data_IF_284837021514
#
_entry.id   IF_284837021514
#
_cell.length_a   1.000
_cell.length_b   1.000
_cell.length_c   1.000
_cell.angle_alpha   90.00
_cell.angle_beta   90.00
_cell.angle_gamma   90.00
#
_symmetry.space_group_name_H-M   'P 1'
#
loop_
_entity.id
_entity.type
_entity.pdbx_description
1 polymer ?
#
# COMPACT_ATOMS: atom_id res chain seq x y z
N UNK A 1 46.38 -0.62 8.49
CA UNK A 1 46.68 0.53 8.43
C UNK A 1 46.36 0.80 10.41
N UNK A 2 46.58 -0.05 11.62
CA UNK A 2 46.74 0.59 12.53
C UNK A 2 45.37 1.29 12.87
N UNK A 3 43.78 1.19 12.97
CA UNK A 3 42.99 1.90 12.76
C UNK A 3 41.94 1.01 13.86
N UNK A 4 42.55 -0.52 14.43
CA UNK A 4 41.74 -0.87 15.09
C UNK A 4 42.63 -1.37 16.55
N UNK A 5 42.17 -0.93 17.31
CA UNK A 5 43.22 -1.31 18.65
C UNK A 5 43.26 -1.85 19.69
N UNK A 6 41.62 -2.91 19.67
CA UNK A 6 41.23 -4.02 20.12
C UNK A 6 40.14 -4.74 19.40
N UNK A 7 40.34 -6.12 19.07
CA UNK A 7 39.40 -7.35 19.37
C UNK A 7 38.96 -7.99 20.02
N UNK A 8 37.68 -7.93 20.54
CA UNK A 8 36.84 -8.87 21.42
C UNK A 8 35.72 -9.55 20.70
N UNK A 9 35.59 -10.80 21.12
CA UNK A 9 34.14 -11.81 21.14
C UNK A 9 33.05 -11.55 21.99
N UNK A 10 32.45 -11.50 21.23
CA UNK A 10 31.24 -11.47 22.50
C UNK A 10 29.99 -12.29 21.62
N UNK A 11 29.21 -12.37 22.95
CA UNK A 11 27.96 -13.26 22.39
C UNK A 11 26.98 -12.11 22.39
N UNK A 12 26.11 -12.07 21.09
CA UNK A 12 24.80 -11.05 21.15
C UNK A 12 23.50 -12.24 19.88
N UNK A 13 22.43 -10.99 20.55
CA UNK A 13 21.34 -12.09 19.89
C UNK A 13 21.31 -10.87 18.62
N UNK A 14 21.25 -11.49 17.39
CA UNK A 14 21.35 -11.08 16.28
C UNK A 14 19.30 -11.92 15.84
N UNK A 15 18.80 -10.84 15.27
CA UNK A 15 17.78 -10.74 14.27
C UNK A 15 17.64 -11.86 13.16
N UNK A 16 16.87 -12.56 13.18
CA UNK A 16 16.54 -13.82 12.14
C UNK A 16 15.66 -13.51 11.28
N UNK A 17 15.31 -13.43 10.45
CA UNK A 17 14.07 -14.15 9.84
C UNK A 17 13.56 -14.94 9.96
N UNK A 18 12.17 -15.24 10.01
CA UNK A 18 11.28 -16.09 11.00
C UNK A 18 10.96 -17.34 9.73
N UNK A 19 11.34 -17.26 8.05
CA UNK A 19 10.79 -18.39 7.53
C UNK A 19 12.30 -18.22 6.44
N UNK A 20 12.95 -18.02 6.64
CA UNK A 20 14.66 -18.27 6.14
C UNK A 20 15.68 -18.91 7.23
N UNK A 21 15.58 -18.46 8.26
CA UNK A 21 16.71 -18.11 9.16
C UNK A 21 17.94 -17.19 8.76
N UNK A 22 17.80 -16.45 8.00
CA UNK A 22 18.87 -15.49 7.91
C UNK A 22 19.10 -14.37 8.38
N UNK A 23 19.95 -13.85 8.54
CA UNK A 23 20.53 -13.02 9.64
C UNK A 23 19.34 -11.56 8.82
N UNK A 24 19.11 -10.85 9.36
CA UNK A 24 18.65 -9.53 9.10
C UNK A 24 19.39 -8.53 8.87
N UNK A 25 19.73 -7.73 7.71
CA UNK A 25 20.72 -6.54 7.89
C UNK A 25 19.46 -5.55 7.11
N UNK A 26 19.89 -4.35 7.62
CA UNK A 26 18.92 -3.00 6.90
C UNK A 26 19.82 -3.13 5.89
N UNK A 27 19.49 -2.62 4.81
CA UNK A 27 20.14 -1.89 3.72
C UNK A 27 19.98 -1.34 2.92
N UNK A 28 20.02 0.22 2.65
CA UNK A 28 19.49 1.24 1.67
C UNK A 28 18.98 1.11 0.91
N UNK A 29 18.22 1.08 -0.05
CA UNK A 29 17.92 1.15 -1.09
C UNK A 29 17.12 2.07 -1.30
N UNK A 30 16.78 2.70 -2.61
CA UNK A 30 15.86 3.50 -2.97
C UNK A 30 14.11 2.36 -3.10
N UNK A 31 13.07 3.35 -2.67
CA UNK A 31 11.98 2.52 -2.53
C UNK A 31 10.70 3.30 -3.15
N UNK A 32 9.80 3.05 -3.27
CA UNK A 32 8.42 3.46 -4.01
C UNK A 32 7.83 3.74 -2.44
N UNK A 33 7.04 4.97 -2.71
CA UNK A 33 6.42 5.07 -1.15
C UNK A 33 4.96 5.64 -1.69
N UNK A 34 4.00 5.72 -1.19
CA UNK A 34 3.27 6.28 -1.08
C UNK A 34 2.54 6.99 -0.29
N UNK A 35 3.05 8.49 -0.37
CA UNK A 35 2.75 10.06 0.50
C UNK A 35 1.51 9.87 1.01
N UNK A 36 1.12 9.76 2.23
CA UNK A 36 -0.07 9.42 2.54
C UNK A 36 -0.72 10.56 3.53
N UNK A 37 0.48 11.88 3.85
CA UNK A 37 0.00 12.68 4.49
C UNK A 37 -0.04 13.70 3.69
N UNK A 38 0.72 14.01 2.08
CA UNK A 38 0.41 14.66 0.89
C UNK A 38 -0.69 15.39 0.97
N UNK A 39 -1.00 16.56 0.67
CA UNK A 39 -2.22 17.34 0.07
C UNK A 39 -2.35 16.41 -1.51
N UNK A 40 -4.00 16.36 -1.88
CA UNK A 40 -4.21 15.53 -3.17
C UNK A 40 -4.62 17.31 -3.57
N UNK A 41 -4.27 17.83 -4.50
CA UNK A 41 -5.28 19.24 -5.40
C UNK A 41 -6.78 18.77 -5.59
N UNK A 42 -6.47 17.74 -6.51
CA UNK A 42 -7.77 17.20 -7.00
C UNK A 42 -8.54 16.26 -6.06
N UNK A 43 -8.62 16.00 -4.96
CA UNK A 43 -9.51 15.84 -3.54
C UNK A 43 -9.50 17.01 -2.73
N UNK A 44 -9.75 18.38 -3.18
CA UNK A 44 -10.03 19.49 -2.42
C UNK A 44 -8.62 19.66 -1.40
N UNK A 45 -7.50 19.21 -1.40
CA UNK A 45 -6.62 19.31 -0.42
C UNK A 45 -6.60 18.41 0.66
N UNK A 46 -7.50 17.09 0.36
CA UNK A 46 -7.24 16.42 1.34
C UNK A 46 -6.65 15.33 1.20
N UNK A 47 -6.04 14.48 2.24
CA UNK A 47 -4.79 13.82 2.02
C UNK A 47 -5.18 12.36 1.95
N UNK A 48 -4.06 11.49 2.09
CA UNK A 48 -4.95 10.24 1.36
C UNK A 48 -5.43 9.33 3.04
N UNK A 49 -5.10 9.90 4.34
CA UNK A 49 -5.20 9.49 5.32
C UNK A 49 -6.68 10.43 5.83
N UNK A 50 -6.92 11.50 5.40
CA UNK A 50 -8.21 11.99 5.54
C UNK A 50 -9.28 11.20 4.45
N UNK A 51 -9.37 10.83 3.63
CA UNK A 51 -9.71 9.83 2.49
C UNK A 51 -10.12 8.35 3.16
N UNK A 52 -8.99 7.90 4.13
CA UNK A 52 -9.76 7.12 5.06
C UNK A 52 -10.13 7.10 6.34
N UNK A 53 -10.21 8.06 6.89
CA UNK A 53 -10.30 8.73 8.07
C UNK A 53 -12.08 8.88 8.28
N UNK A 54 -12.15 9.93 7.28
CA UNK A 54 -13.82 10.49 7.16
C UNK A 54 -14.65 9.40 6.97
N UNK A 55 -14.82 9.05 5.74
CA UNK A 55 -15.70 7.90 5.74
C UNK A 55 -16.30 6.95 7.23
N UNK A 56 -15.75 6.73 8.11
CA UNK A 56 -15.52 6.23 9.04
C UNK A 56 -16.32 6.90 9.70
N UNK A 57 -15.66 8.38 10.07
CA UNK A 57 -15.89 9.43 11.60
C UNK A 57 -17.45 9.99 10.95
N UNK A 58 -17.47 9.70 9.72
CA UNK A 58 -19.20 10.70 9.33
C UNK A 58 -20.12 9.61 8.82
N UNK A 59 -19.94 8.00 9.37
CA UNK A 59 -20.80 7.29 9.43
C UNK A 59 -21.09 6.46 8.40
N UNK A 60 -20.36 6.85 7.52
CA UNK A 60 -20.70 6.21 5.71
C UNK A 60 -19.96 4.13 5.67
N UNK A 61 -19.43 4.00 6.74
CA UNK A 61 -18.38 3.37 7.17
C UNK A 61 -18.66 2.68 8.32
N UNK A 62 -19.83 1.58 8.43
CA UNK A 62 -19.99 1.04 9.74
C UNK A 62 -19.06 -0.21 10.32
N UNK A 63 -18.01 0.17 11.55
CA UNK A 63 -16.93 -0.68 11.63
C UNK A 63 -17.72 -1.36 13.22
N UNK A 64 -18.22 -2.75 12.91
CA UNK A 64 -18.83 -3.64 14.24
C UNK A 64 -18.10 -4.59 14.47
N UNK A 65 -17.63 -5.11 15.68
CA UNK A 65 -18.11 -4.28 16.70
C UNK A 65 -17.13 -3.16 16.94
N UNK A 66 -18.09 -2.13 17.31
CA UNK A 66 -17.86 -0.21 17.91
C UNK A 66 -16.46 0.04 18.12
N UNK A 67 -15.69 -0.95 19.22
CA UNK A 67 -14.85 -1.01 19.71
C UNK A 67 -13.35 -1.05 18.94
N UNK A 68 -13.85 -1.67 17.96
CA UNK A 68 -12.61 -1.47 16.55
C UNK A 68 -12.48 0.00 15.90
N UNK A 69 -12.90 0.62 16.00
CA UNK A 69 -13.35 1.87 15.50
C UNK A 69 -12.58 3.20 16.09
N UNK A 70 -12.26 2.36 17.31
CA UNK A 70 -11.15 3.30 18.62
C UNK A 70 -9.69 2.58 18.02
N UNK A 71 -9.24 1.38 17.52
CA UNK A 71 -8.10 1.04 17.03
C UNK A 71 -7.46 1.22 15.86
N UNK A 72 -8.95 1.47 14.98
CA UNK A 72 -8.87 1.53 13.40
C UNK A 72 -8.99 3.25 13.23
N UNK A 73 -9.01 3.95 14.16
CA UNK A 73 -8.84 6.02 14.30
C UNK A 73 -7.12 5.95 14.73
N UNK A 74 -6.81 5.21 16.06
CA UNK A 74 -5.32 5.02 16.49
C UNK A 74 -4.00 4.76 15.02
N UNK A 75 -4.53 3.44 14.23
CA UNK A 75 -3.80 3.44 13.19
C UNK A 75 -4.13 4.44 12.31
N UNK A 76 -4.58 4.91 11.53
CA UNK A 76 -5.15 5.77 11.00
C UNK A 76 -4.12 7.09 11.59
N UNK A 77 -4.27 7.60 12.27
CA UNK A 77 -3.55 9.11 13.58
C UNK A 77 -2.07 8.83 12.92
N UNK A 78 -1.74 7.84 13.10
CA UNK A 78 0.18 7.10 13.06
C UNK A 78 0.18 6.53 11.75
N UNK A 79 -0.47 6.48 10.41
CA UNK A 79 -0.49 6.15 9.96
C UNK A 79 0.70 6.62 8.88
N UNK A 80 1.95 6.15 8.54
CA UNK A 80 2.76 6.53 7.98
C UNK A 80 3.25 6.41 6.37
N UNK A 81 4.15 6.86 5.53
CA UNK A 81 4.38 6.53 4.02
C UNK A 81 3.96 5.21 3.84
N UNK A 82 3.70 4.81 2.92
CA UNK A 82 3.74 3.06 2.61
C UNK A 82 4.66 2.42 1.45
N UNK A 83 5.31 2.08 1.95
CA UNK A 83 6.46 1.66 0.86
C UNK A 83 5.94 0.23 0.10
N UNK A 84 5.95 0.38 -0.64
CA UNK A 84 4.91 -0.45 -1.75
C UNK A 84 6.30 -1.06 -2.98
N UNK A 85 7.05 -0.56 -2.82
CA UNK A 85 7.96 -1.55 -3.76
C UNK A 85 8.50 -2.84 -3.08
N UNK A 86 9.10 -3.93 -3.53
CA UNK A 86 9.67 -5.31 -3.07
C UNK A 86 10.46 -5.50 -4.07
N UNK A 87 11.82 -6.36 -3.31
CA UNK A 87 12.63 -7.03 -4.03
C UNK A 87 12.86 -8.43 -4.70
N UNK A 88 11.36 -9.07 -4.99
CA UNK A 88 11.13 -10.49 -4.77
C UNK A 88 10.93 -10.54 -5.92
N UNK A 89 11.17 -11.97 -6.59
CA UNK A 89 10.78 -12.68 -8.25
C UNK A 89 9.36 -12.44 -8.60
N UNK A 90 8.73 -12.81 -8.12
CA UNK A 90 7.63 -12.99 -8.30
C UNK A 90 6.04 -11.44 -7.32
N UNK A 91 5.18 -11.48 -8.49
CA UNK A 91 4.84 -10.21 -8.34
C UNK A 91 4.12 -9.10 -9.22
N UNK A 92 3.60 -8.20 -9.13
CA UNK A 92 3.25 -7.36 -10.53
C UNK A 92 4.12 -6.12 -10.20
N UNK A 93 5.25 -6.55 -11.06
CA UNK A 93 6.10 -4.78 -11.43
C UNK A 93 5.47 -3.64 -11.61
N UNK A 94 6.66 -3.00 -11.00
CA UNK A 94 6.05 -1.72 -11.03
C UNK A 94 6.36 -1.03 -12.22
N UNK A 95 5.18 -0.58 -12.90
CA UNK A 95 4.69 0.00 -14.18
C UNK A 95 5.01 1.15 -14.35
N UNK A 96 7.03 1.37 -14.45
CA UNK A 96 7.68 2.59 -14.28
C UNK A 96 8.68 2.49 -15.24
N UNK A 97 8.96 3.22 -15.88
CA UNK A 97 10.12 3.14 -17.07
C UNK A 97 11.39 3.98 -16.77
N UNK A 98 12.49 4.05 -17.44
CA UNK A 98 13.73 4.82 -16.65
C UNK A 98 14.24 5.05 -18.42
N UNK A 99 14.88 5.82 -18.98
CA UNK A 99 15.76 6.16 -19.75
C UNK A 99 16.43 7.63 -19.35
N UNK A 100 17.78 7.20 -18.93
CA UNK A 100 18.93 8.42 -18.40
C UNK A 100 17.68 9.09 -17.11
N UNK A 101 17.21 9.99 -17.29
CA UNK A 101 16.84 10.82 -15.72
C UNK A 101 15.19 11.30 -16.28
N UNK A 102 15.08 10.73 -17.64
CA UNK A 102 13.78 10.53 -17.94
C UNK A 102 12.94 9.44 -17.55
N UNK A 103 11.64 9.87 -16.67
CA UNK A 103 10.80 8.78 -16.02
C UNK A 103 9.56 8.47 -16.69
N UNK A 104 8.69 7.47 -16.70
CA UNK A 104 7.53 7.20 -17.12
C UNK A 104 6.28 6.16 -16.96
N UNK A 105 5.39 6.03 -16.11
CA UNK A 105 4.47 5.56 -15.56
C UNK A 105 3.25 5.06 -16.65
N UNK A 106 3.70 3.51 -16.86
CA UNK A 106 2.43 3.00 -17.37
C UNK A 106 2.79 1.72 -18.21
N UNK A 107 1.91 0.88 -18.53
CA UNK A 107 2.05 -0.60 -18.97
C UNK A 107 2.97 -0.94 -19.73
N UNK A 108 3.03 -0.62 -20.83
CA UNK A 108 4.55 -0.61 -21.55
C UNK A 108 5.18 0.64 -21.37
N UNK A 109 6.70 0.06 -21.93
CA UNK A 109 7.41 1.50 -22.50
C UNK A 109 7.42 2.59 -23.59
N UNK A 110 7.19 3.59 -23.45
CA UNK A 110 7.16 4.15 -24.34
C UNK A 110 8.06 4.10 -25.65
N UNK A 111 7.50 4.76 -26.87
CA UNK A 111 7.98 4.21 -28.38
C UNK A 111 9.88 4.95 -27.87
N UNK A 112 10.88 4.01 -28.58
CA UNK A 112 11.90 4.54 -28.69
C UNK A 112 12.80 3.02 -27.86
N UNK A 113 14.25 3.13 -28.06
CA UNK A 113 14.93 2.52 -27.87
C UNK A 113 15.77 3.20 -26.16
N UNK A 114 15.77 2.37 -25.00
CA UNK A 114 17.15 2.74 -24.02
C UNK A 114 15.78 2.89 -22.91
N UNK A 115 14.32 2.23 -22.96
CA UNK A 115 13.79 2.06 -21.70
C UNK A 115 14.00 1.14 -21.24
N UNK A 116 14.12 1.16 -19.88
CA UNK A 116 14.24 0.10 -18.62
C UNK A 116 13.41 0.31 -18.03
N UNK A 117 12.52 -1.42 -17.87
CA UNK A 117 11.49 -0.95 -16.64
C UNK A 117 11.39 -1.26 -15.08
N UNK A 118 11.80 -0.55 -13.78
CA UNK A 118 11.72 -1.05 -12.50
C UNK A 118 12.08 -2.35 -12.53
N UNK A 119 13.06 -2.73 -11.43
CA UNK A 119 12.97 -4.50 -11.52
C UNK A 119 12.02 -4.54 -10.37
N UNK A 120 11.53 -3.85 -9.47
CA UNK A 120 11.39 -4.29 -8.24
C UNK A 120 9.28 -4.20 -8.18
N UNK A 121 8.78 -5.11 -7.61
CA UNK A 121 7.22 -5.29 -7.98
C UNK A 121 6.78 -5.01 -7.10
N UNK A 122 5.36 -4.47 -7.24
CA UNK A 122 4.38 -3.78 -5.83
C UNK A 122 4.03 -5.12 -4.55
N UNK A 123 4.24 -4.24 -3.56
CA UNK A 123 3.49 -4.96 -2.55
C UNK A 123 2.05 -5.55 -2.72
N UNK A 124 2.23 -6.62 -2.42
CA UNK A 124 1.27 -7.61 -2.52
C UNK A 124 -0.20 -7.15 -1.87
N UNK A 125 0.26 -6.29 -0.53
CA UNK A 125 -1.17 -5.35 -0.38
C UNK A 125 -2.08 -4.16 -1.05
N UNK A 126 -0.99 -4.00 -1.95
CA UNK A 126 -1.27 -2.70 -3.23
C UNK A 126 -2.15 -3.25 -4.06
N UNK A 127 -2.32 -4.54 -4.90
CA UNK A 127 -3.42 -5.31 -5.68
C UNK A 127 -4.82 -5.81 -4.87
N UNK A 128 -4.19 -5.94 -3.74
CA UNK A 128 -5.21 -6.62 -2.86
C UNK A 128 -6.31 -5.41 -2.34
N UNK A 129 -5.36 -3.85 -2.27
CA UNK A 129 -5.97 -2.94 -1.64
C UNK A 129 -7.61 -2.77 -2.68
N UNK A 130 -7.37 -3.21 -4.33
CA UNK A 130 -8.59 -3.02 -5.20
C UNK A 130 -9.28 -3.94 -5.22
N UNK A 131 -9.44 -4.60 -4.64
CA UNK A 131 -10.11 -6.11 -4.43
C UNK A 131 -11.75 -5.85 -4.69
N UNK A 132 -12.22 -4.63 -3.89
CA UNK A 132 -13.58 -4.55 -4.02
C UNK A 132 -14.11 -3.58 -5.04
N UNK A 133 -13.81 -3.57 -6.35
CA UNK A 133 -13.94 -2.64 -7.35
C UNK A 133 -12.81 -3.69 -9.06
N UNK A 134 -12.00 -3.84 -8.62
CA UNK A 134 -11.28 -4.77 -9.68
C UNK A 134 -11.59 -5.73 -10.46
N UNK A 135 -11.48 -7.07 -8.75
CA UNK A 135 -12.75 -7.76 -9.48
C UNK A 135 -14.22 -7.66 -10.01
N UNK A 136 -14.12 -6.69 -10.20
CA UNK A 136 -15.80 -6.60 -10.83
C UNK A 136 -15.75 -5.85 -12.09
N UNK A 137 -14.64 -5.38 -12.31
CA UNK A 137 -14.01 -5.32 -13.87
C UNK A 137 -13.97 -4.08 -14.32
N UNK A 138 -13.58 -3.39 -12.77
CA UNK A 138 -12.76 -2.13 -13.28
C UNK A 138 -11.55 -2.09 -14.07
N UNK A 139 -11.08 -1.23 -14.62
CA UNK A 139 -12.04 -0.01 -15.34
C UNK A 139 -13.11 0.33 -16.34
N UNK A 140 -13.60 -0.96 -16.70
CA UNK A 140 -14.92 -1.25 -17.47
C UNK A 140 -16.33 -0.91 -16.32
N UNK A 141 -17.09 0.08 -17.20
CA UNK A 141 -18.29 0.21 -16.27
C UNK A 141 -19.14 -0.60 -16.58
N UNK A 142 -18.80 -1.89 -15.93
CA UNK A 142 -19.51 -3.02 -16.11
C UNK A 142 -21.23 -3.01 -15.08
N UNK A 143 -21.53 -4.09 -15.82
CA UNK A 143 -22.72 -4.33 -15.02
C UNK A 143 -22.45 -5.08 -12.89
N UNK A 144 -21.73 -5.80 -12.99
CA UNK A 144 -21.08 -6.13 -12.04
C UNK A 144 -20.80 -4.95 -10.71
N UNK A 145 -20.05 -4.35 -11.23
CA UNK A 145 -19.73 -2.57 -10.66
C UNK A 145 -20.55 -2.17 -10.15
N UNK A 146 -21.39 -1.61 -11.23
CA UNK A 146 -22.69 -0.87 -10.66
C UNK A 146 -23.45 -1.45 -9.72
N UNK A 147 -23.40 -2.99 -9.74
CA UNK A 147 -25.01 -4.01 -8.83
C UNK A 147 -24.02 -4.12 -7.23
N UNK A 148 -22.81 -4.14 -7.35
CA UNK A 148 -22.37 -4.89 -6.10
C UNK A 148 -21.24 -4.17 -5.67
N UNK A 149 -20.74 -2.57 -6.37
CA UNK A 149 -19.74 -1.48 -5.89
C UNK A 149 -20.86 -0.40 -4.96
N UNK A 150 -20.86 0.03 -4.09
CA UNK A 150 -19.98 -0.61 -3.23
C UNK A 150 -20.37 -2.37 -1.89
N UNK A 151 -19.90 -2.52 -2.00
CA UNK A 151 -20.02 -4.56 -0.90
C UNK A 151 -21.11 -3.94 0.47
N UNK A 152 -21.92 -4.69 0.34
CA UNK A 152 -22.58 -4.29 1.46
C UNK A 152 -21.91 -4.54 3.14
N UNK A 153 -21.39 -5.78 3.46
CA UNK A 153 -20.59 -5.98 4.49
C UNK A 153 -19.43 -6.82 4.15
N UNK A 154 -18.54 -7.00 4.94
CA UNK A 154 -17.24 -7.64 4.47
C UNK A 154 -16.41 -7.98 5.82
N UNK A 155 -16.21 -9.03 6.39
CA UNK A 155 -16.29 -9.79 7.69
C UNK A 155 -14.78 -10.24 7.37
N UNK A 156 -13.32 -9.23 7.81
CA UNK A 156 -11.95 -9.75 7.76
C UNK A 156 -11.78 -10.17 9.68
N UNK A 157 -10.45 -10.95 9.38
CA UNK A 157 -10.01 -11.32 10.77
C UNK A 157 -9.38 -9.86 10.86
N UNK A 158 -9.40 -9.63 12.32
CA UNK A 158 -8.96 -8.32 13.26
C UNK A 158 -7.84 -7.96 13.00
N UNK A 159 -6.93 -8.84 12.77
CA UNK A 159 -5.11 -8.66 12.62
C UNK A 159 -5.44 -8.05 10.95
N UNK A 160 -6.23 -8.15 9.46
CA UNK A 160 -6.11 -7.74 8.69
C UNK A 160 -6.69 -6.33 8.53
N UNK A 161 -7.70 -5.91 9.46
CA UNK A 161 -8.31 -4.25 9.79
C UNK A 161 -7.51 -3.23 9.23
N UNK A 162 -6.42 -3.56 9.41
CA UNK A 162 -5.02 -2.27 9.09
C UNK A 162 -4.64 -2.55 7.99
N UNK A 163 -3.96 -3.80 7.71
CA UNK A 163 -3.43 -4.45 6.74
C UNK A 163 -3.99 -4.06 4.99
N UNK A 164 -5.47 -4.87 5.18
CA UNK A 164 -6.17 -5.11 4.09
C UNK A 164 -7.31 -3.68 4.06
N UNK A 165 -7.98 -3.76 5.01
CA UNK A 165 -9.73 -2.82 4.89
C UNK A 165 -8.98 -1.71 4.82
N UNK A 166 -8.39 -1.06 5.79
CA UNK A 166 -8.07 0.38 5.47
C UNK A 166 -7.00 0.54 4.31
N UNK A 167 -6.65 -0.15 3.35
CA UNK A 167 -5.74 0.21 2.28
C UNK A 167 -7.25 -0.27 1.78
N UNK A 168 -8.13 -0.52 1.30
CA UNK A 168 -9.40 -0.88 0.40
C UNK A 168 -9.98 0.54 1.04
N UNK A 169 -10.14 1.02 1.93
CA UNK A 169 -10.90 2.64 2.12
C UNK A 169 -9.94 3.13 1.38
N UNK A 170 -8.86 3.53 1.52
CA UNK A 170 -7.49 4.46 1.02
C UNK A 170 -7.49 4.40 -0.34
N UNK A 171 -7.27 3.23 -1.16
CA UNK A 171 -7.57 3.16 -2.69
C UNK A 171 -8.42 3.33 -3.16
N UNK A 172 -10.11 2.98 -2.70
CA UNK A 172 -11.23 3.29 -3.45
C UNK A 172 -11.60 4.64 -3.25
N UNK A 173 -11.40 5.47 -2.07
CA UNK A 173 -11.47 6.31 -1.56
C UNK A 173 -10.48 7.21 -2.73
N UNK A 174 -9.44 7.49 -3.17
CA UNK A 174 -8.43 7.80 -3.97
C UNK A 174 -8.59 7.85 -5.34
N UNK A 175 -9.14 6.33 -6.17
CA UNK A 175 -9.50 6.30 -7.34
C UNK A 175 -10.71 6.49 -7.68
N UNK A 176 -11.92 6.00 -6.74
CA UNK A 176 -13.27 6.19 -7.39
C UNK A 176 -14.08 7.11 -6.34
N UNK A 177 -13.44 8.24 -5.55
CA UNK A 177 -14.47 8.86 -4.94
C UNK A 177 -15.53 8.55 -4.29
N UNK A 178 -15.49 7.06 -3.60
CA UNK A 178 -16.32 6.27 -3.05
C UNK A 178 -15.84 5.50 -1.85
N UNK A 179 -16.77 4.80 -1.11
CA UNK A 179 -16.39 3.43 -0.12
C UNK A 179 -16.09 2.72 -0.99
N UNK A 180 -15.80 1.83 -0.39
CA UNK A 180 -15.31 0.38 -0.96
C UNK A 180 -16.50 -0.55 0.10
N UNK A 181 -17.07 -0.59 1.29
CA UNK A 181 -17.90 -1.51 1.55
C UNK A 181 -18.74 -0.93 2.93
N UNK A 182 -19.94 -1.01 3.32
CA UNK A 182 -20.89 -0.08 4.20
C UNK A 182 -20.74 -0.52 5.93
N UNK A 183 -20.22 -1.64 6.03
CA UNK A 183 -19.70 -2.34 7.08
C UNK A 183 -18.83 -3.60 6.79
#
# INVERSE_FOLDING_TARGET
QGLIENEVTSKQNVGTAERTGGIIEPLPKLQWFIAVNKEIPSKNGKTLKDLTKDPVKNGEINIAPEYFSKTYFHWIENLRDWCISRQIWYGHRIPVWYKGDEIYCGEKAPEGEGWAQDEDTLDTWFSSALWTFSTLGWPEKTIDLKSFHPTSVIVPAYEILFFWITRMVLMTGYILDEIPFKT
#
